data_IF_519548342297
#
_entry.id   IF_519548342297
#
_cell.length_a   1.000
_cell.length_b   1.000
_cell.length_c   1.000
_cell.angle_alpha   90.00
_cell.angle_beta   90.00
_cell.angle_gamma   90.00
#
_symmetry.space_group_name_H-M   'P 1'
#
loop_
_entity.id
_entity.type
_entity.pdbx_description
1 polymer ?
#
# COMPACT_ATOMS: atom_id res chain seq x y z
N UNK A 1 5.69 -10.23 -3.97
CA UNK A 1 5.15 -9.66 -3.02
C UNK A 1 4.72 -8.63 -3.71
N UNK A 2 3.32 -8.19 -3.66
CA UNK A 2 2.73 -6.86 -4.28
C UNK A 2 2.66 -5.93 -3.00
N UNK A 3 2.15 -4.59 -4.14
CA UNK A 3 2.16 -3.36 -3.32
C UNK A 3 1.70 -3.41 -2.09
N UNK A 4 -0.17 -3.97 -2.40
CA UNK A 4 -0.86 -4.15 -1.53
C UNK A 4 -0.49 -4.89 -0.22
N UNK A 5 0.02 -5.77 -0.39
CA UNK A 5 0.76 -6.79 0.42
C UNK A 5 1.49 -6.20 1.75
N UNK A 6 2.52 -5.38 1.14
CA UNK A 6 3.55 -4.59 1.63
C UNK A 6 2.64 -3.42 3.09
N UNK A 7 2.25 -2.82 1.69
CA UNK A 7 1.31 -1.82 2.52
C UNK A 7 0.25 -2.35 3.78
N UNK A 8 -0.58 -3.56 3.17
CA UNK A 8 -1.13 -4.56 4.54
C UNK A 8 -0.40 -4.78 5.78
N UNK A 9 0.81 -5.36 5.64
CA UNK A 9 1.67 -6.01 6.08
C UNK A 9 2.33 -4.20 7.20
N UNK A 10 2.69 -3.26 6.66
CA UNK A 10 2.97 -2.07 7.66
C UNK A 10 2.06 -1.59 8.15
N UNK A 11 0.30 -1.57 7.59
CA UNK A 11 -0.36 -1.23 8.63
C UNK A 11 -0.40 -1.73 9.85
N UNK A 12 -0.65 -3.45 9.89
CA UNK A 12 -0.97 -4.16 10.93
C UNK A 12 0.39 -4.35 11.49
N UNK A 13 1.28 -3.84 11.48
CA UNK A 13 2.66 -3.82 11.93
C UNK A 13 2.70 -2.77 12.71
N UNK A 14 1.77 -1.55 12.38
CA UNK A 14 1.97 -0.15 13.44
C UNK A 14 0.51 0.16 13.59
N UNK A 15 -0.87 -0.51 13.53
CA UNK A 15 -1.82 -0.28 14.47
C UNK A 15 -1.70 -0.24 15.65
N UNK A 16 -0.87 -0.34 16.21
CA UNK A 16 -0.83 -0.33 18.05
C UNK A 16 -0.15 1.21 17.65
N UNK A 17 0.53 1.80 17.12
CA UNK A 17 1.06 3.27 17.10
C UNK A 17 0.38 4.62 17.30
N UNK A 18 -0.79 4.33 17.51
CA UNK A 18 -2.19 5.30 17.79
C UNK A 18 -3.02 5.04 17.42
N UNK A 19 -4.27 6.24 17.28
CA UNK A 19 -5.72 6.16 16.46
C UNK A 19 -5.27 6.87 15.14
N UNK A 20 -5.69 6.10 13.92
CA UNK A 20 -5.40 6.23 12.55
C UNK A 20 -3.91 6.75 12.69
N UNK A 21 -3.06 5.48 12.83
CA UNK A 21 -1.51 5.37 13.01
C UNK A 21 -0.83 5.94 11.73
N UNK A 22 -1.03 5.13 10.54
CA UNK A 22 -0.69 5.47 9.55
C UNK A 22 -1.59 5.89 8.22
N UNK A 23 -0.62 7.29 7.85
CA UNK A 23 -1.45 8.19 6.85
C UNK A 23 -0.63 7.29 4.85
N UNK A 24 -1.36 7.15 4.06
CA UNK A 24 -1.35 6.25 2.88
C UNK A 24 -1.21 7.69 1.56
N UNK A 25 -0.37 8.14 0.95
CA UNK A 25 -0.45 8.88 0.06
C UNK A 25 0.34 8.88 -1.17
N UNK A 26 -0.01 9.27 -2.66
CA UNK A 26 1.00 9.38 -3.69
C UNK A 26 1.38 10.56 -4.18
N UNK A 27 2.31 10.51 -3.81
CA UNK A 27 3.32 12.38 -3.41
C UNK A 27 3.50 12.62 -4.60
N UNK A 28 3.63 12.19 -5.81
CA UNK A 28 3.29 12.45 -7.51
C UNK A 28 2.45 11.67 -7.93
N UNK A 29 1.66 12.42 -9.16
CA UNK A 29 0.96 11.78 -10.18
C UNK A 29 1.21 10.47 -10.62
N UNK A 30 0.29 9.45 -10.57
CA UNK A 30 0.63 8.44 -11.16
C UNK A 30 0.79 8.54 -12.80
N UNK A 31 1.80 7.92 -13.23
CA UNK A 31 2.00 7.86 -14.58
C UNK A 31 1.72 6.76 -15.65
N UNK A 32 2.35 6.48 -16.57
CA UNK A 32 1.98 5.30 -17.47
C UNK A 32 3.03 3.71 -16.83
N UNK A 33 3.75 4.73 -16.31
CA UNK A 33 4.87 3.25 -15.83
C UNK A 33 4.76 3.13 -14.51
N UNK A 34 4.01 3.49 -13.67
CA UNK A 34 3.49 2.96 -12.72
C UNK A 34 3.21 4.52 -11.45
N UNK A 35 2.89 4.35 -10.15
CA UNK A 35 3.24 5.36 -9.31
C UNK A 35 3.87 5.26 -8.35
N UNK A 36 4.31 5.86 -7.34
CA UNK A 36 4.87 6.20 -5.80
C UNK A 36 3.86 5.67 -4.94
N UNK A 37 3.83 5.12 -4.26
CA UNK A 37 3.02 4.52 -3.07
C UNK A 37 4.15 5.48 -1.82
N UNK A 38 3.41 5.98 -0.80
CA UNK A 38 4.20 6.15 0.63
C UNK A 38 2.87 5.73 1.47
N UNK A 39 3.59 5.49 2.92
CA UNK A 39 2.58 5.52 3.95
C UNK A 39 3.45 5.89 5.27
N UNK A 40 2.75 6.44 6.02
CA UNK A 40 4.11 7.17 7.14
C UNK A 40 3.34 7.10 8.24
N UNK A 41 3.90 6.52 9.16
CA UNK A 41 3.36 6.02 10.62
C UNK A 41 3.81 7.08 11.45
N UNK A 42 2.85 7.93 12.50
CA UNK A 42 2.73 8.59 13.74
C UNK A 42 4.29 8.61 14.26
N UNK A 43 4.89 6.62 14.27
CA UNK A 43 5.65 6.30 15.06
C UNK A 43 7.32 7.25 14.11
N UNK A 44 6.93 7.41 12.58
CA UNK A 44 8.38 7.86 12.24
C UNK A 44 9.01 7.19 11.55
N UNK A 45 7.92 5.59 11.32
CA UNK A 45 8.01 4.48 10.08
C UNK A 45 8.14 5.22 8.94
N UNK A 46 8.54 4.83 7.69
CA UNK A 46 8.05 5.02 6.51
C UNK A 46 8.08 3.74 5.42
N UNK A 47 7.04 3.42 4.83
CA UNK A 47 7.02 2.20 3.29
C UNK A 47 6.68 3.64 2.68
N UNK A 48 7.99 3.58 1.55
CA UNK A 48 8.03 4.22 0.24
C UNK A 48 8.14 3.48 -0.69
N UNK A 49 7.56 3.17 -1.91
CA UNK A 49 7.51 2.19 -2.86
C UNK A 49 7.10 2.48 -4.19
N UNK A 50 8.11 2.20 -4.91
CA UNK A 50 7.21 2.17 -6.70
C UNK A 50 6.38 0.54 -7.04
N UNK A 51 5.07 1.46 -7.42
CA UNK A 51 4.46 0.66 -8.46
C UNK A 51 4.44 0.07 -9.41
N UNK A 52 5.15 -0.84 -10.33
CA UNK A 52 4.59 -0.67 -11.23
C UNK A 52 3.07 -1.27 -11.95
N UNK A 53 2.97 -0.78 -13.42
CA UNK A 53 1.13 -1.44 -13.73
C UNK A 53 1.47 -3.20 -13.74
N UNK A 54 1.97 -3.72 -13.70
CA UNK A 54 1.83 -5.02 -13.67
C UNK A 54 1.84 -5.52 -12.24
N UNK A 55 2.53 -4.40 -11.21
CA UNK A 55 2.30 -5.24 -9.88
C UNK A 55 0.89 -4.40 -9.26
N UNK A 56 0.36 -3.27 -9.80
CA UNK A 56 -0.65 -2.79 -9.54
C UNK A 56 -2.15 -3.39 -10.01
N UNK A 57 -1.74 -4.20 -11.23
CA UNK A 57 -2.64 -4.86 -12.20
C UNK A 57 -2.85 -6.37 -11.13
N UNK A 58 -1.90 -6.85 -10.53
CA UNK A 58 -1.55 -8.12 -9.91
C UNK A 58 -2.29 -7.99 -8.65
N UNK A 59 -1.93 -6.74 -7.74
CA UNK A 59 -2.61 -6.76 -6.69
C UNK A 59 -4.52 -6.15 -6.87
N UNK A 60 -4.77 -5.84 -7.70
CA UNK A 60 -6.00 -5.98 -8.27
C UNK A 60 -7.31 -7.05 -8.38
N UNK A 61 -6.38 -7.80 -9.04
CA UNK A 61 -6.66 -9.11 -9.16
C UNK A 61 -6.67 -10.36 -7.99
N UNK A 62 -5.96 -9.84 -7.19
CA UNK A 62 -5.89 -10.85 -5.94
C UNK A 62 -7.01 -10.29 -5.10
N UNK A 63 -6.81 -8.72 -5.14
CA UNK A 63 -8.26 -7.83 -3.89
C UNK A 63 -9.13 -8.80 -4.36
N UNK A 64 -10.04 -8.99 -5.63
CA UNK A 64 -10.86 -8.77 -6.16
C UNK A 64 -11.21 -10.36 -6.18
N UNK A 65 -10.00 -11.17 -6.04
CA UNK A 65 -10.80 -13.03 -5.46
C UNK A 65 -10.32 -12.86 -4.02
N UNK A 66 -9.73 -12.32 -3.22
CA UNK A 66 -10.33 -12.01 -1.41
C UNK A 66 -11.30 -11.95 -1.28
N UNK A 67 -12.05 -10.69 -1.86
CA UNK A 67 -13.19 -10.39 -1.88
C UNK A 67 -14.58 -11.06 -1.92
N UNK A 68 -13.97 -11.52 -2.96
CA UNK A 68 -15.21 -12.73 -3.84
C UNK A 68 -15.24 -14.55 -2.90
N UNK A 69 -14.22 -14.48 -2.17
CA UNK A 69 -14.13 -15.55 -1.30
C UNK A 69 -14.90 -15.57 0.03
N UNK A 70 -15.29 -14.31 0.43
CA UNK A 70 -16.02 -13.97 1.67
C UNK A 70 -17.28 -13.66 1.63
#
# INVERSE_FOLDING_TARGET
MGAFVDLQRFINDHRTCGTDPVAVDTPEPPTREGYRLRALCTCGAVLDRWVSPADARHDFIFTTLLSSLN
#
